data_IF_696328255776
#
_entry.id   IF_696328255776
#
_cell.length_a   1.000
_cell.length_b   1.000
_cell.length_c   1.000
_cell.angle_alpha   90.00
_cell.angle_beta   90.00
_cell.angle_gamma   90.00
#
_symmetry.space_group_name_H-M   'P 1'
#
loop_
_entity.id
_entity.type
_entity.pdbx_description
1 polymer ?
#
# COMPACT_ATOMS: atom_id res chain seq x y z
N UNK A 1 8.07 -6.95 7.66
CA UNK A 1 7.59 -5.93 8.94
C UNK A 1 5.84 -5.55 8.09
N UNK A 2 4.69 -6.58 9.23
CA UNK A 2 3.31 -5.93 9.09
C UNK A 2 3.25 -3.93 9.17
N UNK A 3 2.23 -3.24 8.41
CA UNK A 3 1.57 -2.20 8.70
C UNK A 3 0.32 -2.75 8.67
N UNK A 4 -0.95 -2.73 9.75
CA UNK A 4 -2.17 -2.96 9.23
C UNK A 4 -2.99 -2.59 10.23
N UNK A 5 -4.03 -2.37 10.15
CA UNK A 5 -5.25 -1.20 10.99
C UNK A 5 -5.57 -2.56 12.22
N UNK A 6 -5.67 -1.96 13.45
CA UNK A 6 -6.90 -2.50 14.62
C UNK A 6 -7.79 -3.69 14.50
N UNK A 7 -8.79 -3.13 13.51
CA UNK A 7 -9.67 -3.11 13.31
C UNK A 7 -9.19 -4.67 12.70
N UNK A 8 -8.59 -4.76 11.71
CA UNK A 8 -8.10 -6.68 10.95
C UNK A 8 -6.97 -7.37 11.78
N UNK A 9 -7.39 -7.48 13.44
CA UNK A 9 -7.05 -8.23 14.31
C UNK A 9 -6.59 -9.83 13.58
N UNK A 10 -7.49 -10.42 13.20
CA UNK A 10 -7.68 -11.41 13.01
C UNK A 10 -6.83 -12.09 11.44
N UNK A 11 -7.28 -11.07 10.45
CA UNK A 11 -6.20 -10.89 9.31
C UNK A 11 -4.57 -11.31 9.80
N UNK A 12 -4.41 -10.39 10.49
CA UNK A 12 -2.93 -10.06 11.33
C UNK A 12 -2.17 -11.69 11.77
N UNK A 13 -3.19 -12.32 12.45
CA UNK A 13 -2.81 -13.08 13.29
C UNK A 13 -2.49 -14.59 12.41
N UNK A 14 -3.81 -14.63 11.20
CA UNK A 14 -3.05 -15.32 9.90
C UNK A 14 -1.80 -15.01 9.28
N UNK A 15 -1.90 -13.45 8.83
CA UNK A 15 -0.58 -13.30 8.09
C UNK A 15 0.53 -13.70 9.06
N UNK A 16 0.49 -13.42 10.35
CA UNK A 16 1.72 -13.72 11.00
C UNK A 16 2.04 -14.54 10.96
N UNK A 17 1.15 -16.02 11.42
CA UNK A 17 1.21 -17.35 11.59
C UNK A 17 1.49 -18.08 9.91
N UNK A 18 1.12 -17.26 8.78
CA UNK A 18 1.66 -17.68 7.36
C UNK A 18 2.73 -17.18 7.67
N UNK A 19 3.76 -16.47 7.82
CA UNK A 19 4.92 -15.76 7.31
C UNK A 19 6.12 -16.39 8.28
N UNK A 20 5.47 -16.93 9.86
CA UNK A 20 6.49 -17.69 10.64
C UNK A 20 6.57 -19.35 9.93
N UNK A 21 5.75 -19.66 9.49
CA UNK A 21 5.63 -21.24 8.53
C UNK A 21 6.57 -20.94 7.04
N UNK A 22 6.71 -19.70 6.64
CA UNK A 22 7.39 -19.88 5.05
C UNK A 22 8.66 -19.32 5.86
N UNK A 23 8.75 -19.51 7.35
CA UNK A 23 10.16 -19.34 7.36
C UNK A 23 10.39 -18.11 7.71
N UNK A 24 10.13 -16.85 8.35
CA UNK A 24 10.37 -15.64 8.57
C UNK A 24 11.22 -15.86 10.19
N UNK A 25 11.91 -14.68 10.21
CA UNK A 25 12.65 -15.08 11.66
C UNK A 25 11.98 -14.20 12.21
N UNK A 26 11.68 -13.20 12.26
CA UNK A 26 10.56 -12.20 12.95
C UNK A 26 9.84 -11.70 12.09
N UNK A 27 8.84 -11.10 12.40
CA UNK A 27 7.40 -10.38 12.33
C UNK A 27 7.14 -9.47 13.25
N UNK A 28 7.54 -8.17 12.69
CA UNK A 28 6.93 -7.00 13.36
C UNK A 28 5.63 -6.69 12.84
N UNK A 29 4.99 -6.51 14.12
CA UNK A 29 3.62 -5.58 13.94
C UNK A 29 3.30 -4.04 13.65
N UNK A 30 3.15 -3.42 12.55
CA UNK A 30 3.29 -1.82 12.81
C UNK A 30 1.38 -1.51 12.88
N UNK A 31 0.84 -1.78 14.43
CA UNK A 31 -0.55 -1.39 14.43
C UNK A 31 -0.94 0.10 14.42
N UNK A 32 -1.87 0.22 13.08
CA UNK A 32 -2.88 1.77 13.12
C UNK A 32 -4.51 1.65 13.25
N UNK A 33 -4.66 2.57 14.32
CA UNK A 33 -5.76 3.46 14.06
C UNK A 33 -6.31 4.08 14.22
N UNK A 34 -7.56 4.26 12.77
CA UNK A 34 -7.60 5.99 12.53
C UNK A 34 -8.06 6.77 13.30
N UNK A 35 -8.94 6.42 14.85
CA UNK A 35 -9.46 6.97 15.50
C UNK A 35 -8.27 7.67 16.00
N UNK A 36 -7.11 7.18 17.06
CA UNK A 36 -5.94 7.27 17.85
C UNK A 36 -5.76 8.18 16.71
N UNK A 37 -5.13 8.03 15.25
CA UNK A 37 -4.28 9.03 14.63
C UNK A 37 -5.31 10.33 14.76
N UNK A 38 -6.97 10.49 14.52
CA UNK A 38 -7.76 11.38 14.01
C UNK A 38 -7.05 12.16 15.62
N UNK A 39 -7.51 11.57 16.84
CA UNK A 39 -7.34 12.37 18.20
C UNK A 39 -6.14 13.15 18.15
N UNK A 40 -4.80 12.23 17.93
CA UNK A 40 -3.46 12.37 17.51
C UNK A 40 -3.36 14.67 16.79
N UNK A 41 -4.42 14.52 15.76
CA UNK A 41 -4.17 15.69 14.86
C UNK A 41 -5.48 16.68 15.73
N UNK A 42 -6.39 16.73 16.21
CA UNK A 42 -7.18 17.13 16.46
C UNK A 42 -6.21 17.84 17.96
N UNK A 43 -5.26 17.17 19.09
CA UNK A 43 -5.11 17.55 20.38
C UNK A 43 -3.72 17.82 20.31
N UNK A 44 -2.96 16.90 19.40
CA UNK A 44 -1.08 16.94 19.38
C UNK A 44 -0.91 18.98 18.78
N UNK A 45 0.17 19.55 19.62
CA UNK A 45 0.61 21.08 19.11
C UNK A 45 1.27 20.74 18.22
N UNK A 46 1.25 21.66 17.07
CA UNK A 46 2.07 21.82 16.33
C UNK A 46 3.50 21.53 15.90
N UNK A 47 4.56 21.47 17.23
CA UNK A 47 5.48 21.43 17.21
C UNK A 47 6.10 19.59 17.44
N UNK A 48 4.73 18.58 17.86
CA UNK A 48 4.89 17.47 17.98
C UNK A 48 4.40 16.54 16.39
N UNK A 49 3.79 17.83 15.72
CA UNK A 49 3.02 17.29 14.62
C UNK A 49 4.21 17.85 13.35
N UNK A 50 4.82 18.40 13.39
CA UNK A 50 6.21 18.72 12.11
C UNK A 50 7.65 18.34 12.36
N UNK A 51 7.54 17.39 13.78
CA UNK A 51 8.64 16.55 14.07
C UNK A 51 8.31 14.79 14.09
N UNK A 52 9.03 13.94 13.31
CA UNK A 52 8.81 12.68 13.33
C UNK A 52 10.33 12.22 14.89
N UNK A 53 9.22 11.42 15.56
CA UNK A 53 9.92 11.14 16.91
C UNK A 53 11.46 10.05 16.93
N UNK A 54 12.09 10.11 17.31
CA UNK A 54 13.58 9.35 16.99
C UNK A 54 13.74 7.88 16.89
N UNK A 55 12.45 7.30 18.10
CA UNK A 55 12.69 5.98 18.06
C UNK A 55 11.31 5.64 16.99
N UNK A 56 10.79 6.26 16.53
CA UNK A 56 10.59 6.02 14.67
C UNK A 56 11.53 5.66 13.66
N UNK A 57 12.74 6.48 13.43
CA UNK A 57 13.96 6.86 13.24
C UNK A 57 14.44 5.69 12.67
N UNK A 58 14.65 4.86 14.42
CA UNK A 58 15.47 4.37 14.50
C UNK A 58 14.89 2.81 14.32
N UNK A 59 13.06 2.42 14.48
CA UNK A 59 12.89 1.27 13.90
C UNK A 59 12.87 1.17 12.46
N UNK A 60 12.93 2.23 11.38
CA UNK A 60 13.11 2.73 10.62
C UNK A 60 14.20 2.17 10.09
N UNK A 61 15.44 2.98 10.45
CA UNK A 61 16.61 2.44 10.45
C UNK A 61 16.77 0.51 10.96
N UNK A 62 16.79 0.14 11.97
CA UNK A 62 16.22 -1.53 11.96
C UNK A 62 15.94 -2.17 11.17
N UNK A 63 14.49 -1.44 10.39
CA UNK A 63 13.78 -2.34 9.56
C UNK A 63 14.83 -2.14 8.06
N UNK A 64 15.35 -1.07 7.46
CA UNK A 64 16.84 -1.00 6.43
C UNK A 64 17.63 -1.67 6.59
N UNK A 65 18.24 -2.17 7.80
CA UNK A 65 19.73 -2.31 7.69
C UNK A 65 19.53 -4.29 7.70
N UNK A 66 17.83 -4.58 8.14
CA UNK A 66 17.66 -5.91 8.48
C UNK A 66 17.33 -6.45 6.79
N UNK A 67 17.26 -5.53 6.33
CA UNK A 67 16.29 -5.57 4.66
C UNK A 67 15.11 -6.24 5.12
N UNK A 68 14.18 -5.44 5.75
CA UNK A 68 12.72 -6.42 5.94
C UNK A 68 11.90 -6.14 5.19
N UNK A 69 11.15 -7.34 4.57
CA UNK A 69 10.08 -7.15 3.76
C UNK A 69 8.99 -6.42 4.68
N UNK A 70 8.43 -5.73 3.52
CA UNK A 70 7.06 -4.87 4.45
C UNK A 70 5.76 -5.16 3.25
N UNK A 71 4.69 -5.64 4.05
CA UNK A 71 3.51 -6.05 3.86
C UNK A 71 2.65 -4.99 4.75
N UNK A 72 1.76 -4.20 3.72
CA UNK A 72 0.88 -2.69 3.97
C UNK A 72 -0.61 -3.50 3.65
N UNK A 73 -1.07 -3.62 4.57
CA UNK A 73 -2.56 -4.13 5.00
C UNK A 73 -3.32 -2.44 4.67
N UNK A 74 -4.53 -2.51 3.69
CA UNK A 74 -5.31 -1.16 3.60
C UNK A 74 -6.17 -1.04 3.96
N UNK A 75 -7.00 -0.82 5.12
CA UNK A 75 -8.51 -0.16 5.41
C UNK A 75 -8.84 0.50 5.87
N UNK A 76 -8.24 1.37 6.08
CA UNK A 76 -8.51 2.67 6.83
C UNK A 76 -9.81 3.38 6.31
N UNK A 77 -10.36 3.89 7.23
CA UNK A 77 -11.54 5.11 6.74
C UNK A 77 -11.52 6.01 5.70
N UNK A 78 -11.88 6.63 5.11
CA UNK A 78 -11.28 7.52 4.06
C UNK A 78 -12.26 8.70 4.22
N UNK A 79 -13.13 8.84 5.59
CA UNK A 79 -13.03 10.34 6.13
C UNK A 79 -12.56 10.64 7.39
N UNK A 80 -11.49 9.54 7.76
CA UNK A 80 -11.17 9.50 9.19
C UNK A 80 -10.55 10.65 9.84
N UNK A 81 -9.60 11.92 8.81
CA UNK A 81 -9.42 12.90 8.79
C UNK A 81 -10.27 14.25 8.65
N UNK A 82 -11.38 13.90 8.15
CA UNK A 82 -12.12 14.98 7.90
C UNK A 82 -12.61 15.92 8.50
N UNK A 83 -12.23 17.25 8.58
CA UNK A 83 -12.60 18.53 9.61
C UNK A 83 -11.46 18.47 10.38
N UNK A 84 -10.18 18.15 10.35
CA UNK A 84 -8.71 17.99 11.15
C UNK A 84 -8.04 19.59 10.15
N UNK A 85 -7.50 20.13 11.26
CA UNK A 85 -6.42 21.26 10.17
C UNK A 85 -5.50 20.89 9.28
N UNK A 86 -5.52 21.51 7.86
CA UNK A 86 -5.02 21.60 7.01
C UNK A 86 -3.57 21.56 7.03
N UNK A 87 -3.08 22.82 8.17
CA UNK A 87 -1.72 22.43 8.52
C UNK A 87 -0.98 21.92 9.05
N UNK A 88 -1.46 21.50 10.22
CA UNK A 88 -1.87 20.33 10.82
C UNK A 88 -1.34 18.82 10.17
N UNK A 89 -2.10 18.55 9.32
CA UNK A 89 -1.89 17.53 8.39
C UNK A 89 -0.62 17.65 7.04
N UNK A 90 -0.44 18.75 6.71
CA UNK A 90 0.43 19.08 5.48
C UNK A 90 1.56 18.96 6.51
N UNK A 91 1.78 19.42 7.83
CA UNK A 91 3.16 19.71 8.49
C UNK A 91 3.77 18.60 8.83
N UNK A 92 2.88 17.45 9.26
CA UNK A 92 3.09 15.93 9.18
C UNK A 92 3.56 15.06 8.36
N UNK A 93 2.60 15.57 6.95
CA UNK A 93 3.41 15.12 6.20
C UNK A 93 4.30 15.15 5.43
N UNK A 94 4.83 16.50 5.39
CA UNK A 94 6.68 16.73 4.95
C UNK A 94 7.59 16.27 6.11
N UNK A 95 7.28 16.38 7.79
CA UNK A 95 7.96 15.37 8.62
C UNK A 95 8.18 14.12 8.19
N UNK A 96 7.28 13.52 7.99
CA UNK A 96 7.13 12.11 7.71
C UNK A 96 7.68 11.99 6.12
N UNK A 97 7.66 12.99 5.26
CA UNK A 97 8.43 12.88 4.45
C UNK A 97 9.96 12.68 3.82
N UNK A 98 10.40 13.59 5.17
CA UNK A 98 11.69 13.77 5.36
C UNK A 98 12.27 13.19 5.64
N UNK A 99 11.81 12.20 7.20
CA UNK A 99 12.07 11.78 7.52
C UNK A 99 12.16 10.27 7.19
N UNK A 100 11.24 9.70 6.94
CA UNK A 100 11.04 7.89 5.96
C UNK A 100 12.04 8.52 4.70
N UNK A 101 12.36 9.48 4.25
CA UNK A 101 13.37 9.10 2.97
C UNK A 101 13.94 8.36 2.71
N UNK A 102 15.23 7.85 3.75
CA UNK A 102 15.78 6.32 3.22
C UNK A 102 14.69 5.22 3.20
N UNK A 103 13.72 5.19 3.62
CA UNK A 103 12.91 3.65 3.20
C UNK A 103 11.86 3.92 1.90
N UNK A 104 11.88 5.29 2.49
CA UNK A 104 11.22 5.63 0.37
C UNK A 104 12.09 5.07 -1.09
N UNK A 105 13.02 5.84 -0.74
CA UNK A 105 14.16 5.33 -1.69
C UNK A 105 14.76 3.86 -1.53
N UNK A 106 14.76 3.11 -0.75
CA UNK A 106 15.10 1.88 -0.49
C UNK A 106 13.41 1.18 -0.53
N UNK A 107 12.57 1.45 -1.20
CA UNK A 107 11.40 0.94 -1.83
C UNK A 107 11.08 0.98 -2.71
N UNK A 108 11.48 2.13 -3.58
CA UNK A 108 11.65 2.83 -4.87
C UNK A 108 12.48 2.18 -5.63
N UNK A 109 13.45 1.49 -4.89
CA UNK A 109 14.56 1.40 -5.94
C UNK A 109 14.69 -0.35 -5.86
N UNK A 110 14.17 -1.01 -5.06
CA UNK A 110 13.69 -2.19 -4.97
C UNK A 110 14.65 -2.86 -4.03
N UNK A 111 15.49 -2.08 -3.12
CA UNK A 111 16.48 -2.67 -1.72
C UNK A 111 15.76 -3.73 -1.24
N UNK A 112 14.35 -3.77 -1.09
CA UNK A 112 13.48 -4.32 -0.17
C UNK A 112 12.21 -4.36 -0.56
N UNK A 113 11.88 -5.89 -0.49
CA UNK A 113 10.38 -6.31 -1.03
C UNK A 113 9.74 -5.78 -0.76
N UNK A 114 8.37 -5.39 -0.86
CA UNK A 114 7.28 -4.64 -0.52
C UNK A 114 6.00 -5.36 -1.34
N UNK A 115 5.18 -5.52 -0.61
CA UNK A 115 3.79 -5.24 -1.15
C UNK A 115 2.86 -4.62 -0.46
N UNK A 116 1.02 -4.31 -1.11
CA UNK A 116 0.06 -3.48 -0.44
C UNK A 116 -0.99 -4.90 -0.58
N UNK A 117 -1.71 -5.10 0.57
CA UNK A 117 -2.90 -5.63 0.30
C UNK A 117 -4.29 -4.96 0.96
N UNK A 118 -5.01 -4.99 0.31
CA UNK A 118 -6.66 -4.24 0.45
C UNK A 118 -7.18 -5.25 1.78
N UNK A 119 -7.93 -4.82 3.21
CA UNK A 119 -8.92 -5.24 3.49
C UNK A 119 -9.69 -4.35 3.82
N UNK A 120 -11.14 -5.09 4.06
CA UNK A 120 -12.43 -4.22 4.35
C UNK A 120 -12.20 -3.51 5.70
N UNK A 121 -12.33 -2.68 6.01
CA UNK A 121 -12.99 -1.65 6.84
C UNK A 121 -14.21 -1.55 6.96
N UNK A 122 -14.71 -1.02 8.11
CA UNK A 122 -15.84 -0.62 8.24
C UNK A 122 -16.85 0.74 7.64
N UNK A 123 -15.99 1.59 7.58
CA UNK A 123 -16.36 2.52 7.38
C UNK A 123 -15.61 2.84 6.05
N UNK A 124 -15.08 2.24 5.60
CA UNK A 124 -14.59 2.20 3.79
C UNK A 124 -15.57 1.20 3.39
N UNK A 125 -16.43 0.45 3.77
CA UNK A 125 -17.32 -0.25 3.06
C UNK A 125 -18.79 0.33 3.31
N UNK A 126 -18.89 0.69 4.08
CA UNK A 126 -19.77 1.72 4.41
C UNK A 126 -20.25 3.04 3.01
N UNK A 127 -18.86 3.24 3.15
CA UNK A 127 -18.49 4.30 1.83
C UNK A 127 -19.16 3.72 0.48
N UNK A 128 -18.54 2.52 0.20
CA UNK A 128 -18.25 1.71 -0.98
C UNK A 128 -20.22 1.32 -1.34
N UNK A 129 -20.48 0.86 -0.24
CA UNK A 129 -21.76 0.23 0.19
C UNK A 129 -23.41 1.03 0.70
N UNK A 130 -23.09 2.51 0.44
CA UNK A 130 -23.80 3.26 1.52
C UNK A 130 -25.76 2.85 1.74
N UNK A 131 -25.83 1.59 0.54
CA UNK A 131 -26.89 1.00 1.04
C UNK A 131 -27.21 -0.12 1.12
N UNK A 132 -26.17 -0.68 2.18
CA UNK A 132 -26.25 -2.21 2.99
C UNK A 132 -26.96 -2.37 4.10
N UNK A 133 -28.02 -3.23 3.53
CA UNK A 133 -28.81 -3.45 4.96
C UNK A 133 -28.39 -3.24 6.69
N UNK A 134 -26.74 -3.73 6.76
CA UNK A 134 -26.36 -3.58 7.45
C UNK A 134 -24.58 -3.42 7.76
N UNK A 135 -24.22 -2.98 8.68
CA UNK A 135 -22.89 -2.65 8.71
C UNK A 135 -21.97 -3.99 8.21
N UNK A 136 -22.19 -5.45 8.83
CA UNK A 136 -21.96 -7.04 8.35
C UNK A 136 -22.02 -6.85 7.01
N UNK A 137 -23.11 -6.59 6.77
CA UNK A 137 -23.32 -6.79 5.18
C UNK A 137 -22.56 -5.90 4.02
N UNK A 138 -22.55 -4.34 4.71
CA UNK A 138 -21.26 -3.86 3.89
C UNK A 138 -20.17 -4.15 4.22
N UNK A 139 -19.61 -5.01 4.87
CA UNK A 139 -17.97 -5.40 5.06
C UNK A 139 -18.11 -6.62 4.51
N UNK A 140 -18.62 -7.36 4.52
CA UNK A 140 -19.07 -8.72 3.71
C UNK A 140 -19.04 -8.47 1.81
N UNK A 141 -20.02 -7.08 1.70
CA UNK A 141 -19.45 -7.06 0.20
C UNK A 141 -18.52 -6.03 -0.18
N UNK A 142 -17.86 -5.68 0.81
CA UNK A 142 -16.31 -5.13 0.20
C UNK A 142 -15.23 -6.25 0.42
N UNK A 143 -15.46 -6.95 1.56
CA UNK A 143 -14.79 -8.51 1.31
C UNK A 143 -14.77 -9.49 0.04
N UNK A 144 -16.05 -9.55 -0.45
CA UNK A 144 -16.00 -10.03 -1.56
C UNK A 144 -15.61 -9.27 -3.29
N UNK A 145 -15.86 -8.01 -3.06
CA UNK A 145 -14.88 -7.57 -4.27
C UNK A 145 -13.31 -6.98 -4.18
N UNK A 146 -12.96 -6.85 -2.64
CA UNK A 146 -11.52 -7.61 -2.53
C UNK A 146 -11.25 -8.76 -3.16
N UNK A 147 -12.12 -10.20 -2.76
CA UNK A 147 -11.36 -11.31 -3.15
C UNK A 147 -11.83 -11.90 -5.01
N UNK A 148 -12.83 -11.04 -5.31
CA UNK A 148 -13.03 -11.40 -6.43
C UNK A 148 -11.45 -10.63 -7.43
N UNK A 149 -11.27 -9.68 -6.87
CA UNK A 149 -10.01 -8.35 -7.51
C UNK A 149 -8.61 -9.42 -7.36
N UNK A 150 -8.76 -9.92 -6.16
CA UNK A 150 -7.27 -10.52 -5.69
C UNK A 150 -7.54 -11.75 -6.48
N UNK A 151 -8.62 -12.24 -7.26
CA UNK A 151 -8.53 -13.89 -7.51
C UNK A 151 -9.02 -14.96 -6.97
N UNK A 152 -9.22 -15.00 -5.69
CA UNK A 152 -9.15 -15.91 -4.41
C UNK A 152 -10.61 -16.94 -4.89
N UNK A 153 -11.44 -16.58 -5.49
CA UNK A 153 -12.71 -17.32 -6.34
C UNK A 153 -12.15 -18.01 -7.68
N UNK A 154 -11.01 -17.71 -8.29
CA UNK A 154 -10.18 -18.79 -8.77
C UNK A 154 -10.32 -20.22 -8.45
N UNK A 155 -10.31 -21.59 -9.55
CA UNK A 155 -9.89 -22.53 -9.00
C UNK A 155 -8.71 -22.77 -8.75
N UNK A 156 -7.72 -21.88 -9.15
CA UNK A 156 -6.18 -21.79 -8.85
C UNK A 156 -5.65 -20.81 -8.74
N UNK A 157 -5.83 -19.96 -8.05
CA UNK A 157 -5.59 -18.17 -7.24
C UNK A 157 -3.93 -17.78 -7.80
N UNK A 158 -3.18 -18.57 -7.31
CA UNK A 158 -1.80 -18.69 -7.83
C UNK A 158 -1.16 -18.96 -9.48
N UNK A 159 -1.97 -19.72 -9.92
CA UNK A 159 -1.96 -19.80 -11.51
C UNK A 159 -2.34 -18.88 -12.27
N UNK A 160 -3.85 -18.35 -11.61
CA UNK A 160 -4.52 -17.12 -12.32
C UNK A 160 -3.52 -15.84 -12.20
N UNK A 161 -2.70 -15.63 -10.79
CA UNK A 161 -1.33 -14.55 -10.91
C UNK A 161 -0.88 -14.13 -11.51
N UNK A 162 -0.07 -15.91 -11.50
CA UNK A 162 1.10 -15.99 -12.33
C UNK A 162 0.22 -15.90 -14.13
N UNK A 163 -0.76 -16.37 -14.57
CA UNK A 163 -1.11 -15.75 -15.86
C UNK A 163 -1.43 -14.38 -16.26
N UNK A 164 -1.85 -13.31 -15.53
CA UNK A 164 -2.03 -12.34 -14.74
C UNK A 164 -0.49 -11.52 -15.04
N UNK A 165 0.14 -11.96 -14.88
CA UNK A 165 1.58 -11.21 -14.50
C UNK A 165 2.69 -11.61 -15.90
N UNK A 166 1.97 -12.69 -16.56
CA UNK A 166 2.66 -12.95 -17.37
C UNK A 166 2.36 -11.83 -19.01
N UNK A 167 0.86 -11.80 -19.06
CA UNK A 167 0.17 -11.00 -19.56
C UNK A 167 0.68 -9.20 -19.35
N UNK A 168 1.09 -9.09 -18.21
CA UNK A 168 1.04 -7.35 -18.08
C UNK A 168 2.89 -7.53 -18.30
N UNK A 169 3.73 -8.86 -17.62
CA UNK A 169 4.85 -8.49 -18.65
C UNK A 169 5.42 -8.57 -20.20
N UNK A 170 4.28 -9.06 -21.36
CA UNK A 170 4.09 -9.20 -22.24
C UNK A 170 4.02 -7.79 -22.74
N UNK A 171 3.21 -6.96 -22.72
CA UNK A 171 2.82 -5.46 -22.88
C UNK A 171 4.14 -4.42 -22.17
N UNK A 172 4.41 -4.68 -20.96
CA UNK A 172 5.45 -4.05 -20.36
C UNK A 172 6.62 -3.98 -21.81
N UNK A 173 7.16 -5.59 -22.48
CA UNK A 173 8.36 -5.76 -23.12
C UNK A 173 7.80 -5.10 -24.38
N UNK A 174 6.60 -5.11 -24.97
CA UNK A 174 6.15 -4.48 -26.37
C UNK A 174 5.97 -3.16 -25.88
N UNK A 175 5.78 -2.03 -25.00
CA UNK A 175 6.32 -0.55 -24.95
C UNK A 175 7.80 -0.28 -24.33
N UNK A 176 8.43 -1.16 -24.04
CA UNK A 176 9.73 -1.26 -24.10
C UNK A 176 10.29 -1.42 -25.39
N UNK A 177 10.29 -2.20 -26.61
CA UNK A 177 10.48 -2.40 -27.47
C UNK A 177 10.32 -1.02 -28.24
N UNK A 178 8.79 -0.34 -28.27
CA UNK A 178 8.79 0.12 -29.35
C UNK A 178 9.50 1.79 -28.97
N UNK A 179 9.88 1.79 -27.48
CA UNK A 179 10.23 3.32 -27.40
C UNK A 179 9.09 4.32 -27.69
N UNK A 180 7.83 4.60 -27.59
CA UNK A 180 7.06 5.75 -27.86
C UNK A 180 8.10 6.84 -27.36
N UNK A 181 7.39 7.89 -28.03
CA UNK A 181 7.68 8.99 -27.80
C UNK A 181 6.86 10.02 -26.92
N UNK A 182 5.82 9.54 -26.95
CA UNK A 182 4.27 9.91 -26.51
C UNK A 182 3.32 9.37 -26.12
N UNK A 183 2.39 9.45 -25.28
CA UNK A 183 1.01 8.73 -24.96
C UNK A 183 0.16 9.63 -25.04
N UNK A 184 -0.74 9.48 -26.11
CA UNK A 184 -2.04 10.86 -26.23
C UNK A 184 -3.53 10.09 -25.55
N UNK A 185 -3.96 10.60 -24.68
CA UNK A 185 -5.42 10.47 -24.18
C UNK A 185 -6.31 10.84 -24.94
N UNK A 186 -7.51 10.36 -25.55
CA UNK A 186 -8.57 11.27 -25.71
C UNK A 186 -10.09 10.02 -25.05
N UNK A 187 -10.72 11.58 -24.54
CA UNK A 187 -11.95 11.31 -23.96
C UNK A 187 -12.81 12.25 -23.65
N UNK A 188 -14.14 11.89 -23.93
CA UNK A 188 -15.60 13.67 -23.71
C UNK A 188 -14.19 14.12 -22.23
N UNK A 189 -14.28 15.58 -22.80
CA UNK A 189 -13.72 16.00 -21.94
C UNK A 189 -11.74 16.34 -21.77
N UNK A 190 -11.35 14.60 -22.41
CA UNK A 190 -10.10 15.04 -22.18
C UNK A 190 -9.56 14.92 -23.66
N UNK A 191 -8.20 15.46 -23.86
CA UNK A 191 -7.25 15.40 -24.88
C UNK A 191 -5.80 16.08 -24.10
N UNK A 192 -5.20 14.81 -23.94
CA UNK A 192 -3.72 14.83 -23.60
C UNK A 192 -2.89 14.51 -23.82
N UNK A 193 -1.48 14.69 -24.33
CA UNK A 193 -0.09 14.38 -24.42
C UNK A 193 0.58 14.21 -23.61
N UNK A 194 0.85 13.12 -22.82
CA UNK A 194 2.03 13.21 -22.38
C UNK A 194 3.41 12.55 -22.94
N UNK A 195 4.57 13.67 -23.14
CA UNK A 195 5.26 13.37 -23.78
C UNK A 195 6.65 11.76 -22.84
N UNK A 196 6.82 11.17 -23.18
CA UNK A 196 7.55 9.96 -22.62
C UNK A 196 9.38 10.46 -22.57
N UNK A 197 10.20 10.78 -21.51
CA UNK A 197 11.77 10.40 -21.43
C UNK A 197 12.12 9.27 -22.87
N UNK A 198 13.40 9.62 -23.15
CA UNK A 198 14.30 8.88 -24.04
C UNK A 198 14.61 7.82 -22.74
N UNK A 199 14.54 6.84 -23.70
CA UNK A 199 15.45 5.45 -22.48
C UNK A 199 14.61 5.12 -21.14
N UNK A 200 13.25 5.48 -21.61
CA UNK A 200 12.26 4.85 -20.13
C UNK A 200 11.96 3.89 -20.12
N UNK A 201 11.78 3.42 -19.14
CA UNK A 201 11.68 1.84 -19.15
C UNK A 201 10.21 1.23 -18.15
N UNK A 202 9.56 0.14 -18.83
CA UNK A 202 7.84 0.42 -18.87
C UNK A 202 8.37 -0.93 -17.39
N UNK A 203 7.59 -1.03 -16.39
CA UNK A 203 8.17 -2.30 -15.18
C UNK A 203 6.58 -2.53 -15.22
N UNK A 204 6.76 -3.74 -15.25
CA UNK A 204 5.61 -4.84 -14.69
C UNK A 204 4.88 -5.11 -13.71
N UNK A 205 4.05 -5.61 -12.83
CA UNK A 205 3.81 -6.23 -12.02
C UNK A 205 4.20 -6.51 -10.79
N UNK A 206 5.26 -7.24 -11.28
CA UNK A 206 6.47 -8.35 -10.74
C UNK A 206 7.86 -7.27 -10.35
N UNK A 207 8.82 -7.26 -9.27
CA UNK A 207 10.05 -6.87 -9.29
C UNK A 207 11.13 -7.88 -8.62
N UNK A 208 12.27 -7.83 -9.01
CA UNK A 208 13.23 -7.92 -8.28
C UNK A 208 14.11 -7.36 -7.43
N UNK A 209 14.36 -7.97 -6.18
CA UNK A 209 15.12 -6.41 -5.25
C UNK A 209 16.35 -6.83 -5.16
N UNK A 210 17.42 -6.40 -4.30
CA UNK A 210 18.54 -6.34 -4.57
C UNK A 210 19.24 -7.46 -4.15
N UNK A 211 18.47 -8.32 -3.27
CA UNK A 211 18.94 -9.68 -3.60
C UNK A 211 18.62 -10.48 -4.57
N UNK A 212 17.83 -10.03 -5.59
CA UNK A 212 17.95 -11.67 -6.45
C UNK A 212 16.70 -11.87 -5.89
N UNK A 213 15.63 -11.62 -5.14
CA UNK A 213 14.34 -12.19 -4.95
C UNK A 213 13.35 -11.48 -5.62
N UNK A 214 12.28 -12.75 -6.69
CA UNK A 214 10.78 -11.93 -6.95
C UNK A 214 10.22 -11.34 -5.58
N UNK A 215 9.34 -10.24 -6.08
CA UNK A 215 7.95 -9.83 -5.25
C UNK A 215 7.01 -8.97 -6.20
#
# INVERSE_FOLDING_TARGET
ALSIDVEQRELAHLIVKEAYALGAHEVIVQWTDDVINREKFLHAPMERLDNVPEYKIAEMNYLLENKASRLGVRSSDPGALNGVDADKLSASAKAMGLSMKPMRIATQSNKVSWTVAAAAGLEWAKKVFPNAASDEEAVDLLWDQIFKTCRVYEADPVKAWEEHAAILKSKADMLNKEQFSALHYTAPGTDLTLGLPKNHVWESAGAINAQGEGF
#
